data_IF_503915588386
#
_entry.id   IF_503915588386
#
_cell.length_a   1.000
_cell.length_b   1.000
_cell.length_c   1.000
_cell.angle_alpha   90.00
_cell.angle_beta   90.00
_cell.angle_gamma   90.00
#
_symmetry.space_group_name_H-M   'P 1'
#
loop_
_entity.id
_entity.type
_entity.pdbx_description
1 polymer ?
#
# COMPACT_ATOMS: atom_id res chain seq x y z
N UNK A 1 -50.08 -3.96 45.17
CA UNK A 1 -49.77 -4.85 44.45
C UNK A 1 -49.26 -4.71 42.94
N UNK A 2 -50.42 -3.86 42.43
CA UNK A 2 -50.46 -3.16 41.01
C UNK A 2 -49.16 -2.72 40.83
N UNK A 3 -48.76 -1.11 41.35
CA UNK A 3 -47.67 -0.64 41.47
C UNK A 3 -46.47 -1.69 41.33
N UNK A 4 -46.15 -2.80 42.32
CA UNK A 4 -45.35 -3.21 42.52
C UNK A 4 -45.06 -4.42 41.13
N UNK A 5 -46.20 -4.71 40.81
CA UNK A 5 -45.97 -5.67 39.51
C UNK A 5 -45.84 -4.82 37.82
N UNK A 6 -46.08 -3.66 37.99
CA UNK A 6 -45.49 -2.48 36.89
C UNK A 6 -44.13 -2.34 37.19
N UNK A 7 -43.30 -2.27 38.12
CA UNK A 7 -42.21 -1.70 38.23
C UNK A 7 -41.51 -2.83 38.13
N UNK A 8 -42.07 -4.53 38.54
CA UNK A 8 -41.16 -5.46 37.66
C UNK A 8 -41.21 -5.76 36.05
N UNK A 9 -42.22 -5.03 35.72
CA UNK A 9 -42.26 -5.72 33.94
C UNK A 9 -41.42 -4.53 33.35
N UNK A 10 -41.26 -3.13 34.10
CA UNK A 10 -40.21 -2.41 33.43
C UNK A 10 -38.70 -2.78 33.71
N UNK A 11 -38.58 -3.33 34.86
CA UNK A 11 -36.87 -4.42 35.23
C UNK A 11 -36.87 -5.11 34.11
N UNK A 12 -38.02 -5.69 33.65
CA UNK A 12 -37.60 -7.39 32.72
C UNK A 12 -37.46 -6.65 31.26
N UNK A 13 -37.53 -5.21 30.65
CA UNK A 13 -37.40 -4.42 29.74
C UNK A 13 -36.07 -4.12 29.18
N UNK A 14 -34.99 -3.44 30.74
CA UNK A 14 -33.54 -3.28 30.59
C UNK A 14 -33.32 -4.77 29.45
N UNK A 15 -33.95 -5.34 28.30
CA UNK A 15 -33.32 -5.91 27.75
C UNK A 15 -32.04 -5.73 27.53
N UNK A 16 -31.51 -6.99 27.65
CA UNK A 16 -29.62 -7.08 27.26
C UNK A 16 -29.87 -6.26 25.64
N UNK A 17 -29.25 -5.32 26.13
CA UNK A 17 -28.92 -4.77 24.67
C UNK A 17 -27.68 -6.01 24.15
N UNK A 18 -27.98 -7.47 23.67
CA UNK A 18 -27.18 -7.87 23.05
C UNK A 18 -26.88 -7.23 21.91
N UNK A 19 -25.40 -6.19 21.64
CA UNK A 19 -25.01 -5.51 20.66
C UNK A 19 -25.09 -6.57 19.42
N UNK A 20 -25.56 -5.94 18.41
CA UNK A 20 -25.33 -6.33 17.34
C UNK A 20 -23.78 -7.35 17.07
N UNK A 21 -24.28 -8.48 16.51
CA UNK A 21 -22.78 -8.88 16.12
C UNK A 21 -22.16 -7.90 15.05
N UNK A 22 -20.67 -8.03 15.05
CA UNK A 22 -20.46 -7.25 13.87
C UNK A 22 -19.47 -7.47 12.67
N UNK A 23 -19.98 -7.53 11.44
CA UNK A 23 -20.75 -5.97 11.37
C UNK A 23 -21.80 -5.94 10.77
N UNK A 24 -23.12 -5.37 11.42
CA UNK A 24 -24.36 -5.00 11.64
C UNK A 24 -24.32 -4.27 10.27
N UNK A 25 -23.67 -3.47 9.62
CA UNK A 25 -23.85 -2.24 9.05
C UNK A 25 -22.64 -2.24 7.40
N UNK A 26 -22.39 -1.49 6.64
CA UNK A 26 -21.58 -1.15 5.97
C UNK A 26 -20.39 -0.87 6.22
N UNK A 27 -19.16 -1.19 5.95
CA UNK A 27 -17.54 -0.90 6.73
C UNK A 27 -17.03 -0.89 5.22
N UNK A 28 -16.45 0.67 5.67
CA UNK A 28 -15.28 2.01 4.73
C UNK A 28 -13.90 1.11 5.15
N UNK A 29 -13.60 0.96 3.56
CA UNK A 29 -12.08 0.81 3.81
C UNK A 29 -11.26 2.16 2.55
N UNK A 30 -11.25 3.03 3.55
CA UNK A 30 -10.32 4.64 3.43
C UNK A 30 -8.99 4.17 2.70
N UNK A 31 -8.52 4.48 1.46
CA UNK A 31 -7.46 4.30 0.68
C UNK A 31 -7.39 5.97 0.20
N UNK A 32 -5.89 5.65 0.58
CA UNK A 32 -5.11 7.48 0.58
C UNK A 32 -4.54 7.66 -1.22
N UNK A 33 -4.89 7.10 -1.57
CA UNK A 33 -4.79 7.10 -3.37
C UNK A 33 -5.88 6.93 -4.15
N UNK A 34 -5.54 7.58 -5.81
CA UNK A 34 -6.38 7.88 -6.39
C UNK A 34 -6.86 6.21 -6.79
N UNK A 35 -8.17 6.14 -7.58
CA UNK A 35 -8.76 4.74 -7.99
C UNK A 35 -7.88 4.92 -9.12
N UNK A 36 -7.27 3.06 -9.40
CA UNK A 36 -6.87 2.41 -10.12
C UNK A 36 -5.08 2.13 -10.16
N UNK A 37 -4.38 2.49 -8.97
CA UNK A 37 -3.88 2.33 -8.81
C UNK A 37 -3.70 0.79 -7.86
N UNK A 38 -1.82 0.58 -7.67
CA UNK A 38 -1.66 -0.76 -7.20
C UNK A 38 -2.77 -1.09 -5.71
N UNK A 39 -3.01 0.21 -4.62
CA UNK A 39 -3.56 0.15 -3.59
C UNK A 39 -4.69 -0.08 -3.39
N UNK A 40 -5.11 0.68 -4.61
CA UNK A 40 -6.92 0.60 -5.17
C UNK A 40 -7.54 -0.40 -5.56
N UNK A 41 -6.78 -1.34 -6.17
CA UNK A 41 -6.93 -2.71 -7.04
C UNK A 41 -6.71 -3.91 -5.72
N UNK A 42 -6.34 -3.78 -4.84
CA UNK A 42 -5.95 -4.77 -3.92
C UNK A 42 -7.06 -4.23 -2.83
N UNK A 43 -7.22 -2.92 -2.41
CA UNK A 43 -8.71 -2.85 -2.02
C UNK A 43 -9.73 -3.52 -2.08
N UNK A 44 -10.20 -3.00 -3.22
CA UNK A 44 -11.34 -3.75 -3.85
C UNK A 44 -11.16 -5.29 -4.19
N UNK A 45 -10.06 -6.06 -4.77
CA UNK A 45 -10.58 -7.23 -4.08
C UNK A 45 -10.60 -8.02 -2.67
N UNK A 46 -9.84 -7.34 -2.06
CA UNK A 46 -10.16 -7.93 -0.72
C UNK A 46 -12.02 -7.55 -0.30
N UNK A 47 -12.14 -5.95 -0.59
CA UNK A 47 -13.81 -5.71 -0.39
C UNK A 47 -14.75 -6.84 -0.91
N UNK A 48 -14.14 -7.17 -1.92
CA UNK A 48 -15.33 -8.31 -2.89
C UNK A 48 -15.33 -9.53 -1.77
N UNK A 49 -13.78 -9.91 -1.21
CA UNK A 49 -14.04 -11.26 -0.84
C UNK A 49 -14.07 -11.22 0.85
N UNK A 50 -14.55 -9.57 1.39
CA UNK A 50 -14.94 -9.36 2.65
C UNK A 50 -16.06 -9.17 2.71
N UNK A 51 -17.05 -8.94 1.09
CA UNK A 51 -18.85 -8.81 1.77
C UNK A 51 -18.63 -10.11 1.64
N UNK A 52 -18.05 -11.43 1.10
CA UNK A 52 -18.53 -12.33 1.04
C UNK A 52 -18.80 -13.10 2.69
N UNK A 53 -17.93 -12.77 3.16
CA UNK A 53 -16.91 -13.41 4.38
C UNK A 53 -17.61 -12.92 5.47
N UNK A 54 -18.20 -11.65 5.60
CA UNK A 54 -18.74 -10.97 6.66
C UNK A 54 -19.90 -10.66 6.46
N UNK A 55 -21.18 -10.92 5.52
CA UNK A 55 -22.23 -11.14 5.20
C UNK A 55 -22.63 -9.42 4.95
N UNK A 56 -22.14 -8.25 5.15
CA UNK A 56 -21.82 -6.77 4.76
C UNK A 56 -21.39 -6.07 3.87
N UNK A 57 -22.14 -5.07 3.21
CA UNK A 57 -21.58 -4.46 2.24
C UNK A 57 -19.95 -3.78 2.72
N UNK A 58 -19.02 -3.54 2.02
CA UNK A 58 -17.65 -3.37 2.11
C UNK A 58 -17.53 -2.32 0.72
N UNK A 59 -17.11 -0.64 1.36
CA UNK A 59 -17.04 0.07 0.19
C UNK A 59 -15.82 0.51 0.23
N UNK A 60 -15.04 1.09 -0.57
CA UNK A 60 -13.83 1.40 -0.98
C UNK A 60 -14.09 2.54 -1.43
N UNK A 61 -13.29 3.81 -0.36
CA UNK A 61 -13.38 5.20 -0.38
C UNK A 61 -12.11 5.96 -0.31
N UNK A 62 -11.50 6.60 -1.55
CA UNK A 62 -10.48 6.92 -1.93
C UNK A 62 -10.26 8.50 -1.07
N UNK A 63 -9.28 8.33 -0.81
CA UNK A 63 -9.02 10.13 0.12
C UNK A 63 -7.65 10.06 -0.27
N UNK A 64 -7.34 10.74 -1.34
CA UNK A 64 -5.85 10.77 -1.79
C UNK A 64 -5.35 12.26 -1.43
N UNK A 65 -3.63 12.31 -1.34
CA UNK A 65 -3.40 13.80 -1.39
C UNK A 65 -1.91 13.50 0.35
N UNK A 66 -1.30 14.34 0.31
CA UNK A 66 0.13 14.26 1.02
C UNK A 66 1.08 12.75 1.45
N UNK A 67 0.84 12.52 -0.06
CA UNK A 67 1.69 10.77 0.57
C UNK A 67 0.59 9.81 1.06
N UNK A 68 -0.58 10.17 0.98
CA UNK A 68 -1.54 9.36 1.74
C UNK A 68 -1.68 10.08 3.30
N UNK A 69 -1.31 10.98 3.92
CA UNK A 69 -1.55 11.43 4.89
C UNK A 69 -2.79 11.81 5.41
N UNK A 70 -3.30 12.37 4.70
CA UNK A 70 -5.00 13.01 4.77
C UNK A 70 -6.16 11.77 4.75
N UNK A 71 -5.72 10.83 4.10
CA UNK A 71 -6.24 9.34 4.68
C UNK A 71 -6.29 8.44 6.04
N UNK A 72 -4.79 8.67 6.41
CA UNK A 72 -4.50 8.05 7.61
C UNK A 72 -4.94 9.25 8.82
N UNK A 73 -4.81 10.85 8.39
CA UNK A 73 -5.31 11.95 9.59
C UNK A 73 -6.71 11.30 9.98
N UNK A 74 -7.47 10.75 8.84
CA UNK A 74 -8.79 10.75 8.91
C UNK A 74 -9.50 9.37 9.56
N UNK A 75 -8.73 8.57 8.90
CA UNK A 75 -8.62 7.06 9.87
C UNK A 75 -8.41 6.95 11.40
N UNK A 76 -7.27 7.87 11.47
CA UNK A 76 -6.73 7.92 12.96
C UNK A 76 -7.45 8.80 13.65
N UNK A 77 -8.51 9.18 13.28
CA UNK A 77 -9.20 10.38 14.59
C UNK A 77 -11.17 9.61 14.36
N UNK A 78 -11.01 8.59 13.58
CA UNK A 78 -12.81 8.02 13.25
C UNK A 78 -12.94 7.09 14.41
N UNK A 79 -14.49 7.10 14.39
CA UNK A 79 -14.46 6.34 15.55
C UNK A 79 -14.57 4.92 15.90
N UNK A 80 -13.75 4.26 16.98
CA UNK A 80 -12.71 2.55 17.27
C UNK A 80 -13.99 1.53 16.91
N UNK A 81 -15.07 1.42 15.74
CA UNK A 81 -16.16 0.25 16.03
C UNK A 81 -15.67 -0.51 14.98
N UNK A 82 -15.02 -0.73 14.10
CA UNK A 82 -14.53 -1.18 13.01
C UNK A 82 -14.76 -1.03 11.93
N UNK A 83 -15.66 0.16 11.83
CA UNK A 83 -16.36 0.51 10.36
C UNK A 83 -15.31 1.06 9.82
N UNK A 84 -14.51 1.61 9.93
CA UNK A 84 -14.33 2.82 9.15
C UNK A 84 -12.59 2.41 9.49
N UNK A 85 -11.66 1.71 8.72
CA UNK A 85 -10.58 1.08 8.38
C UNK A 85 -9.85 1.83 7.35
N UNK A 86 -8.52 1.74 8.03
CA UNK A 86 -7.25 2.20 6.46
C UNK A 86 -7.18 1.00 5.49
N UNK A 87 -7.12 1.26 4.70
CA UNK A 87 -6.25 -0.03 3.71
C UNK A 87 -5.20 0.70 2.70
N UNK A 88 -4.01 0.41 3.47
CA UNK A 88 -2.81 1.50 2.54
C UNK A 88 -1.92 0.48 2.37
N UNK A 89 -0.78 1.17 1.97
CA UNK A 89 0.63 0.01 1.83
C UNK A 89 1.58 0.47 2.97
N UNK A 90 3.15 0.41 2.45
CA UNK A 90 4.31 0.42 3.26
C UNK A 90 4.66 2.20 2.98
N UNK A 91 3.54 2.97 2.37
CA UNK A 91 3.58 4.14 2.01
C UNK A 91 3.41 4.77 3.98
N UNK A 92 2.10 3.99 4.82
CA UNK A 92 2.27 4.14 6.24
C UNK A 92 3.28 4.14 7.20
N UNK A 93 4.20 3.57 6.70
CA UNK A 93 5.20 4.13 7.73
C UNK A 93 6.14 4.42 7.11
N UNK A 94 6.44 4.81 6.40
CA UNK A 94 7.81 5.47 4.75
C UNK A 94 7.63 7.13 5.77
N UNK A 95 5.94 7.22 5.47
CA UNK A 95 5.02 8.69 6.02
C UNK A 95 6.01 9.02 7.39
N UNK A 96 5.93 7.95 8.13
CA UNK A 96 5.82 8.50 9.58
C UNK A 96 7.33 8.92 10.11
N UNK A 97 8.39 8.22 8.92
CA UNK A 97 9.77 8.76 9.01
C UNK A 97 10.41 9.96 8.34
N UNK A 98 9.42 10.40 7.19
CA UNK A 98 9.83 11.25 6.14
C UNK A 98 9.04 12.92 6.45
N UNK A 99 8.13 12.25 7.22
CA UNK A 99 7.57 13.68 7.84
C UNK A 99 7.88 14.58 8.78
N UNK A 100 8.48 15.30 8.81
CA UNK A 100 8.58 15.87 10.32
C UNK A 100 7.54 15.60 11.69
N UNK A 101 6.52 16.18 11.06
CA UNK A 101 4.94 16.34 11.79
C UNK A 101 4.11 15.83 11.09
N UNK A 102 4.01 14.51 11.02
CA UNK A 102 2.97 13.74 10.15
C UNK A 102 1.88 13.65 11.02
N UNK A 103 0.75 14.16 10.42
CA UNK A 103 -0.53 14.06 10.93
C UNK A 103 -1.20 12.57 11.98
N UNK A 104 -0.91 11.91 12.15
CA UNK A 104 -0.86 10.79 12.70
C UNK A 104 0.50 10.09 13.65
N UNK A 105 0.21 8.78 14.19
CA UNK A 105 1.55 8.37 14.58
C UNK A 105 0.90 6.51 15.04
N UNK A 106 1.93 6.20 14.59
CA UNK A 106 1.83 4.78 14.89
C UNK A 106 1.19 3.78 16.01
N UNK A 107 1.16 4.87 16.79
CA UNK A 107 0.19 4.23 18.26
C UNK A 107 -0.98 4.46 18.23
N UNK A 108 -1.47 5.48 16.59
CA UNK A 108 -2.70 5.91 16.98
C UNK A 108 -3.57 4.54 15.76
N UNK A 109 -3.21 3.84 15.44
CA UNK A 109 -3.40 2.17 14.87
C UNK A 109 -2.70 1.04 15.27
N UNK A 110 -3.95 -0.06 14.96
CA UNK A 110 -3.46 -1.24 14.79
C UNK A 110 -4.07 -2.06 13.75
N UNK A 111 -2.43 -2.63 13.70
CA UNK A 111 -2.40 -3.94 12.47
C UNK A 111 -3.41 -4.84 12.50
N UNK A 112 -4.25 -4.91 11.45
CA UNK A 112 -5.26 -5.92 11.13
C UNK A 112 -4.98 -7.19 10.46
N UNK A 113 -3.72 -6.77 9.13
CA UNK A 113 -3.49 -7.97 8.38
C UNK A 113 -3.10 -7.17 7.48
N UNK A 114 -1.61 -7.76 6.79
CA UNK A 114 -1.13 -7.45 5.35
C UNK A 114 -2.13 -8.54 4.57
N UNK A 115 -3.04 -8.36 3.78
CA UNK A 115 -3.35 -8.45 2.54
C UNK A 115 -2.48 -8.89 1.78
N UNK A 116 -1.67 -9.08 0.81
CA UNK A 116 -0.76 -9.14 -0.06
C UNK A 116 0.60 -8.15 -0.30
N UNK A 117 1.61 -8.74 -0.69
CA UNK A 117 2.93 -8.07 -0.58
C UNK A 117 2.96 -8.13 -2.49
N UNK A 118 3.87 -7.19 -2.51
CA UNK A 118 4.20 -7.01 -4.09
C UNK A 118 5.84 -6.20 -4.22
N UNK A 119 6.22 -6.30 -5.19
CA UNK A 119 7.64 -5.10 -5.42
C UNK A 119 7.36 -4.15 -6.73
N UNK A 120 7.98 -3.15 -6.56
CA UNK A 120 8.08 -2.56 -7.63
C UNK A 120 9.64 -2.39 -8.86
N UNK A 121 9.69 -2.09 -9.89
CA UNK A 121 9.96 -2.36 -11.00
C UNK A 121 10.43 -1.28 -11.40
N UNK A 122 12.11 -0.79 -11.69
CA UNK A 122 12.12 0.32 -12.72
C UNK A 122 11.82 -0.34 -13.96
N UNK A 123 10.34 0.58 -14.41
CA UNK A 123 10.45 0.38 -15.94
C UNK A 123 10.42 1.84 -16.49
N UNK A 124 10.52 2.08 -17.78
CA UNK A 124 10.59 3.15 -18.53
C UNK A 124 9.94 2.97 -19.60
N UNK A 125 9.33 4.32 -20.17
CA UNK A 125 8.72 4.79 -21.50
C UNK A 125 9.15 4.09 -22.91
N UNK A 126 8.52 3.43 -23.62
CA UNK A 126 8.67 2.35 -24.69
C UNK A 126 9.93 3.82 -25.64
N UNK A 127 9.47 4.68 -25.81
CA UNK A 127 10.43 6.00 -26.24
C UNK A 127 11.82 6.10 -25.77
N UNK A 128 11.75 5.79 -24.69
CA UNK A 128 13.58 5.90 -24.30
C UNK A 128 14.05 4.71 -24.52
N UNK A 129 16.06 5.68 -25.22
CA UNK A 129 16.37 4.53 -25.86
C UNK A 129 17.43 3.44 -25.30
N UNK A 130 16.74 2.87 -23.71
CA UNK A 130 17.64 2.98 -22.87
C UNK A 130 16.73 1.53 -22.73
N UNK A 131 17.45 0.05 -23.10
CA UNK A 131 17.17 -1.40 -22.92
C UNK A 131 17.68 -2.09 -21.57
N UNK A 132 18.32 -1.71 -20.66
CA UNK A 132 18.89 -2.00 -19.75
C UNK A 132 19.22 -0.96 -18.58
N UNK A 133 19.30 -1.88 -17.03
CA UNK A 133 19.44 -0.69 -16.11
C UNK A 133 21.03 -0.13 -16.22
N UNK A 134 21.67 -1.01 -16.84
CA UNK A 134 23.07 -0.19 -17.17
C UNK A 134 22.75 0.78 -18.50
N UNK A 135 22.29 0.97 -19.41
CA UNK A 135 22.39 1.67 -20.06
C UNK A 135 21.33 3.08 -19.69
N UNK A 136 20.26 2.57 -18.68
CA UNK A 136 19.52 3.85 -17.67
C UNK A 136 20.58 4.72 -17.03
N UNK A 137 21.76 3.79 -16.48
CA UNK A 137 22.42 4.57 -15.54
C UNK A 137 23.73 5.45 -16.18
N UNK A 138 23.84 5.21 -17.22
CA UNK A 138 24.83 5.47 -18.57
C UNK A 138 24.25 6.41 -19.02
N UNK A 139 22.89 6.81 -19.39
CA UNK A 139 22.20 8.39 -20.09
C UNK A 139 22.17 9.23 -18.89
N UNK A 140 21.39 8.55 -17.76
CA UNK A 140 21.44 9.58 -16.31
C UNK A 140 22.51 10.12 -16.18
N UNK A 141 23.73 9.53 -16.14
CA UNK A 141 25.25 10.22 -15.89
C UNK A 141 25.44 11.14 -17.22
N UNK A 142 25.23 10.31 -18.34
CA UNK A 142 25.31 11.83 -19.68
C UNK A 142 24.80 12.97 -19.61
N UNK A 143 23.54 12.37 -18.90
CA UNK A 143 22.98 14.28 -19.15
C UNK A 143 22.04 14.03 -17.28
N UNK A 144 22.85 15.00 -16.62
CA UNK A 144 22.35 15.13 -15.14
C UNK A 144 21.33 15.86 -15.21
N UNK A 145 19.90 15.47 -14.17
CA UNK A 145 18.82 16.51 -14.17
C UNK A 145 17.75 16.11 -15.56
N UNK A 146 18.02 15.46 -16.55
CA UNK A 146 17.34 15.35 -17.84
C UNK A 146 16.24 14.33 -17.99
N UNK A 147 16.71 13.14 -16.88
CA UNK A 147 15.79 12.37 -17.30
C UNK A 147 14.63 12.70 -15.93
N UNK A 148 13.07 12.26 -16.08
CA UNK A 148 12.12 12.19 -14.64
C UNK A 148 11.52 11.19 -14.50
N UNK A 149 12.00 10.24 -12.94
CA UNK A 149 11.00 9.41 -12.67
C UNK A 149 9.66 9.71 -12.25
N UNK A 150 8.82 9.37 -12.39
CA UNK A 150 7.76 9.24 -11.42
C UNK A 150 6.63 8.45 -10.76
N UNK A 151 6.32 8.85 -9.34
CA UNK A 151 5.97 8.12 -8.01
C UNK A 151 4.85 8.80 -8.03
N UNK A 152 4.05 7.73 -7.11
CA UNK A 152 2.44 7.82 -6.60
C UNK A 152 2.31 8.59 -5.23
N UNK A 153 3.29 10.04 -5.53
CA UNK A 153 3.61 10.53 -4.56
C UNK A 153 4.58 10.55 -3.52
N UNK A 154 5.04 11.58 -2.70
CA UNK A 154 6.45 11.75 -1.71
C UNK A 154 5.56 10.06 -0.72
N UNK A 155 6.50 9.74 -0.45
CA UNK A 155 6.73 9.13 0.73
C UNK A 155 5.75 7.91 0.48
N UNK A 156 6.02 7.67 -0.50
CA UNK A 156 5.81 5.78 -1.75
C UNK A 156 7.04 5.06 -1.33
N UNK A 157 7.28 3.92 -1.64
CA UNK A 157 7.73 2.84 -1.93
C UNK A 157 8.47 3.34 -3.57
N UNK A 158 7.55 4.22 -4.53
CA UNK A 158 8.27 4.05 -5.77
C UNK A 158 9.31 5.51 -5.91
N UNK A 159 8.76 6.28 -4.30
CA UNK A 159 9.82 7.71 -4.32
C UNK A 159 11.30 7.13 -3.52
N UNK A 160 10.66 6.48 -2.40
CA UNK A 160 12.47 5.64 -1.85
C UNK A 160 12.95 5.25 -2.67
N UNK A 161 12.65 4.20 -3.64
CA UNK A 161 13.47 3.72 -4.76
C UNK A 161 14.02 4.19 -5.59
N UNK A 162 13.45 5.59 -5.79
CA UNK A 162 14.05 6.17 -6.75
C UNK A 162 15.33 6.83 -6.41
N UNK A 163 14.83 7.72 -5.04
CA UNK A 163 16.12 8.16 -4.08
C UNK A 163 17.18 7.42 -3.96
N UNK A 164 16.95 5.77 -3.36
CA UNK A 164 18.02 4.83 -3.22
C UNK A 164 18.59 4.82 -4.50
N UNK A 165 18.01 4.48 -5.44
CA UNK A 165 18.45 4.25 -6.77
C UNK A 165 19.90 5.55 -7.38
N UNK A 166 19.37 6.68 -6.84
CA UNK A 166 20.34 7.71 -7.16
C UNK A 166 21.15 7.53 -6.59
N UNK A 167 20.94 7.45 -5.08
CA UNK A 167 22.32 7.55 -4.12
C UNK A 167 23.18 6.49 -4.33
N UNK A 168 22.61 5.04 -4.80
CA UNK A 168 23.80 3.87 -5.32
C UNK A 168 24.05 3.78 -6.69
N UNK A 169 23.83 4.42 -7.55
CA UNK A 169 24.27 4.76 -8.83
C UNK A 169 25.07 5.81 -9.14
N UNK A 170 24.92 7.12 -8.45
CA UNK A 170 25.52 8.36 -8.20
C UNK A 170 24.84 9.20 -9.56
N UNK A 171 23.49 8.81 -10.09
CA UNK A 171 22.85 9.03 -11.04
C UNK A 171 21.96 10.76 -10.63
N UNK A 172 21.86 11.75 -11.11
CA UNK A 172 20.95 12.71 -11.15
C UNK A 172 19.55 12.38 -11.92
N UNK A 173 18.40 12.40 -11.16
CA UNK A 173 17.01 12.05 -11.69
C UNK A 173 16.42 12.73 -11.18
N UNK A 174 15.09 13.79 -11.95
CA UNK A 174 14.50 14.21 -10.78
C UNK A 174 12.77 13.67 -10.49
N UNK A 175 12.64 13.55 -9.43
CA UNK A 175 11.38 12.95 -9.08
C UNK A 175 10.24 14.00 -9.59
N UNK A 176 9.22 13.51 -9.95
CA UNK A 176 7.30 14.09 -10.18
C UNK A 176 6.58 13.35 -9.55
N UNK A 177 6.28 13.65 -8.35
CA UNK A 177 5.15 12.87 -7.40
C UNK A 177 4.05 13.18 -8.38
N UNK A 178 3.33 12.10 -8.22
CA UNK A 178 1.74 12.17 -8.77
C UNK A 178 0.55 11.91 -7.32
N UNK A 179 -0.78 12.46 -7.43
CA UNK A 179 -1.51 11.51 -6.83
C UNK A 179 -1.84 10.50 -6.54
N UNK A 180 -1.05 9.48 -7.17
CA UNK A 180 -1.48 8.04 -7.01
C UNK A 180 -0.37 7.59 -8.10
N UNK A 181 -0.55 6.12 -8.59
CA UNK A 181 -0.17 5.22 -9.62
C UNK A 181 -0.82 5.45 -10.67
N UNK A 182 -1.80 5.42 -10.55
CA UNK A 182 -2.25 5.53 -12.09
C UNK A 182 -2.20 6.74 -12.66
N UNK A 183 -2.44 8.26 -12.14
CA UNK A 183 -2.01 9.31 -12.96
C UNK A 183 -0.04 8.87 -13.41
N UNK A 184 1.01 8.82 -12.60
CA UNK A 184 1.98 8.72 -12.57
C UNK A 184 2.35 7.72 -13.84
N UNK A 185 1.70 6.53 -14.01
CA UNK A 185 1.73 5.80 -15.04
C UNK A 185 1.01 6.11 -16.22
N UNK A 186 0.08 7.06 -16.39
CA UNK A 186 -0.40 7.77 -17.54
C UNK A 186 0.51 8.33 -18.48
N UNK A 187 1.39 9.56 -17.46
CA UNK A 187 2.32 10.06 -17.80
C UNK A 187 3.62 9.14 -18.00
N UNK A 188 4.07 8.62 -17.75
CA UNK A 188 4.75 7.20 -18.11
C UNK A 188 4.82 6.90 -19.32
N UNK A 189 3.94 6.23 -19.67
CA UNK A 189 3.37 5.81 -20.52
C UNK A 189 2.84 7.08 -21.94
N UNK A 190 2.62 8.00 -21.87
CA UNK A 190 3.01 9.45 -22.75
C UNK A 190 3.90 9.84 -22.98
N UNK A 191 4.84 9.14 -22.51
CA UNK A 191 6.43 9.82 -22.28
C UNK A 191 6.35 11.39 -21.86
N UNK A 192 5.66 11.79 -20.57
CA UNK A 192 5.82 13.08 -20.27
C UNK A 192 6.69 12.65 -18.94
N UNK A 193 7.10 11.31 -18.33
CA UNK A 193 8.23 11.10 -17.55
C UNK A 193 8.91 10.08 -18.33
N UNK A 194 10.08 9.55 -18.03
CA UNK A 194 10.89 8.73 -19.08
C UNK A 194 11.32 7.31 -18.18
N UNK A 195 10.85 7.51 -16.87
CA UNK A 195 11.11 6.35 -16.33
C UNK A 195 9.79 5.86 -14.50
N UNK A 196 9.94 5.11 -14.07
CA UNK A 196 9.39 5.12 -12.76
C UNK A 196 9.76 4.01 -11.77
N UNK A 197 9.63 3.94 -10.47
CA UNK A 197 9.59 2.45 -10.28
C UNK A 197 8.10 2.29 -9.40
N UNK A 198 7.53 1.40 -10.81
CA UNK A 198 6.01 1.20 -10.21
C UNK A 198 5.81 -0.33 -9.84
N UNK A 199 4.84 -0.47 -8.93
CA UNK A 199 4.61 -2.00 -8.43
C UNK A 199 3.62 -2.92 -10.05
N UNK A 200 4.11 -4.00 -9.27
CA UNK A 200 3.66 -5.31 -11.19
C UNK A 200 2.56 -5.23 -10.98
N UNK A 201 1.16 -4.92 -9.85
CA UNK A 201 -0.31 -5.01 -10.12
C UNK A 201 -0.53 -4.28 -11.33
N UNK A 202 0.00 -2.90 -11.22
CA UNK A 202 -0.45 -1.21 -11.73
C UNK A 202 0.45 -2.07 -13.14
N UNK A 203 1.26 -2.45 -13.80
CA UNK A 203 2.37 -2.41 -14.94
C UNK A 203 1.90 -3.14 -15.64
N UNK A 204 1.75 -4.58 -14.96
CA UNK A 204 1.39 -5.96 -16.14
C UNK A 204 0.96 -5.57 -17.06
N UNK A 205 -0.19 -5.24 -17.12
CA UNK A 205 -0.72 -4.94 -19.02
C UNK A 205 0.42 -4.18 -19.55
N UNK A 206 0.81 -3.22 -18.99
CA UNK A 206 2.02 -1.95 -20.20
C UNK A 206 3.10 -2.64 -20.71
N UNK A 207 2.96 -3.40 -19.55
CA UNK A 207 4.55 -3.98 -20.24
C UNK A 207 4.34 -5.40 -20.87
N UNK A 208 3.17 -5.97 -20.68
CA UNK A 208 2.87 -7.08 -21.57
C UNK A 208 2.48 -6.76 -23.55
N UNK A 209 1.81 -5.39 -23.34
CA UNK A 209 1.50 -4.64 -24.59
C UNK A 209 2.21 -3.97 -24.99
N UNK A 210 3.72 -3.96 -24.40
CA UNK A 210 4.65 -3.23 -25.17
C UNK A 210 5.14 -1.15 -24.33
N UNK A 211 3.82 -0.78 -24.28
CA UNK A 211 4.05 0.32 -24.07
C UNK A 211 5.05 0.67 -23.22
N UNK A 212 5.48 -0.30 -21.83
CA UNK A 212 6.40 0.10 -21.17
C UNK A 212 7.58 -0.90 -20.95
N UNK A 213 8.95 -0.54 -20.77
CA UNK A 213 9.28 -1.49 -20.84
C UNK A 213 9.83 -1.82 -18.94
N UNK A 214 10.11 -3.16 -18.99
CA UNK A 214 10.88 -3.16 -17.22
C UNK A 214 12.14 -3.68 -17.34
N UNK A 215 12.99 -3.06 -16.33
CA UNK A 215 14.74 -3.28 -16.71
C UNK A 215 14.95 -4.33 -15.68
N UNK A 216 14.56 -3.78 -14.11
CA UNK A 216 14.76 -4.81 -13.13
C UNK A 216 13.74 -4.20 -11.65
N UNK A 217 13.99 -5.50 -10.83
CA UNK A 217 12.68 -5.57 -10.00
C UNK A 217 14.11 -5.25 -8.41
N UNK A 218 12.73 -4.10 -7.93
CA UNK A 218 13.60 -3.68 -7.02
C UNK A 218 13.41 -4.15 -5.46
N UNK A 219 13.15 -5.87 -5.82
CA UNK A 219 12.81 -6.88 -4.31
C UNK A 219 14.60 -7.66 -3.99
N UNK A 220 14.33 -8.60 -3.46
CA UNK A 220 15.40 -9.67 -3.19
C UNK A 220 15.05 -10.84 -4.22
N UNK A 221 14.27 -11.20 -4.54
CA UNK A 221 13.69 -12.03 -5.79
C UNK A 221 13.11 -10.98 -6.76
N UNK A 222 13.22 -12.04 -7.80
CA UNK A 222 12.66 -11.97 -9.73
C UNK A 222 10.85 -12.07 -9.08
N UNK A 223 10.45 -10.91 -10.00
CA UNK A 223 8.69 -11.09 -9.82
C UNK A 223 8.80 -12.64 -10.59
N UNK A 224 7.62 -13.45 -10.45
CA UNK A 224 7.02 -14.48 -10.95
C UNK A 224 6.33 -14.34 -12.11
N UNK A 225 5.93 -13.08 -12.56
CA UNK A 225 5.12 -12.63 -13.39
C UNK A 225 5.98 -12.63 -14.22
N UNK A 226 7.49 -11.91 -14.13
CA UNK A 226 8.39 -11.44 -15.04
C UNK A 226 9.63 -12.12 -14.59
N UNK A 227 9.76 -13.12 -14.89
CA UNK A 227 11.21 -13.99 -14.31
C UNK A 227 12.32 -13.36 -15.06
N UNK A 228 12.19 -13.14 -16.30
CA UNK A 228 13.43 -12.56 -17.06
C UNK A 228 13.97 -11.41 -16.97
N UNK A 229 13.10 -10.36 -15.94
CA UNK A 229 13.63 -9.01 -15.35
C UNK A 229 14.19 -9.13 -14.24
N UNK A 230 15.60 -9.07 -14.38
CA UNK A 230 16.59 -9.27 -13.32
C UNK A 230 16.29 -8.43 -11.96
N UNK A 231 16.77 -8.81 -10.80
CA UNK A 231 16.62 -8.13 -9.80
C UNK A 231 17.58 -6.32 -9.96
N UNK A 232 17.63 -5.70 -9.17
CA UNK A 232 18.67 -4.54 -8.95
C UNK A 232 19.86 -4.96 -8.82
N UNK A 233 20.02 -5.94 -7.79
CA UNK A 233 21.42 -6.71 -7.51
C UNK A 233 21.91 -7.48 -8.49
N UNK A 234 21.02 -8.29 -9.29
CA UNK A 234 21.48 -9.27 -10.62
C UNK A 234 22.17 -8.20 -11.65
N UNK A 235 21.35 -6.83 -11.64
CA UNK A 235 21.86 -6.07 -12.46
C UNK A 235 22.62 -5.05 -12.12
N UNK A 236 23.50 -5.27 -10.71
CA UNK A 236 24.37 -4.58 -10.58
C UNK A 236 24.26 -3.37 -9.60
N UNK A 237 22.91 -3.05 -9.23
CA UNK A 237 22.81 -2.12 -8.29
C UNK A 237 22.34 -2.22 -7.04
N UNK A 238 23.30 -2.68 -5.64
CA UNK A 238 22.92 -3.48 -4.88
C UNK A 238 22.16 -2.13 -3.72
N UNK A 239 21.49 -2.55 -2.93
CA UNK A 239 20.71 -1.69 -1.77
C UNK A 239 19.88 -0.81 -2.34
N UNK A 240 19.08 -1.08 -3.17
CA UNK A 240 17.35 -0.30 -3.84
C UNK A 240 16.48 -1.77 -3.50
N UNK A 241 16.50 -2.22 -2.26
CA UNK A 241 15.24 -3.02 -2.27
C UNK A 241 14.27 -2.16 -1.28
N UNK A 242 13.06 -2.20 -1.62
CA UNK A 242 12.02 -1.55 -1.56
C UNK A 242 10.55 -2.58 -1.11
N UNK A 243 10.26 -3.19 -0.17
CA UNK A 243 9.18 -4.09 -0.14
C UNK A 243 8.06 -3.56 0.22
N UNK A 244 7.01 -3.78 -0.70
CA UNK A 244 5.77 -3.66 -0.80
C UNK A 244 4.82 -4.42 -0.28
N UNK A 245 3.93 -3.71 0.73
CA UNK A 245 2.69 -4.52 1.44
C UNK A 245 1.89 -3.96 1.17
N UNK A 246 0.42 -4.49 0.77
CA UNK A 246 -1.08 -3.97 0.70
C UNK A 246 -1.48 -4.28 2.16
N UNK A 247 -1.90 -3.72 3.05
CA UNK A 247 -2.62 -4.33 4.44
C UNK A 247 -4.13 -3.73 5.38
N UNK A 248 -4.44 -3.66 5.67
CA UNK A 248 -5.77 -3.05 6.80
C UNK A 248 -5.15 -2.39 8.06
N UNK A 249 -5.88 -1.88 8.11
CA UNK A 249 -5.13 -0.99 9.64
C UNK A 249 -6.25 -0.88 10.10
N UNK A 250 -6.83 -0.67 11.40
CA UNK A 250 -7.90 0.02 12.47
C UNK A 250 -7.49 1.14 13.09
N UNK A 251 -8.37 1.84 14.18
CA UNK A 251 -8.19 3.00 15.08
C UNK A 251 -7.66 1.98 16.06
N UNK A 252 -6.61 2.34 16.83
CA UNK A 252 -6.01 1.94 18.22
C UNK A 252 -6.75 1.50 19.39
N UNK A 253 -7.65 1.79 19.34
CA UNK A 253 -8.92 1.68 20.20
C UNK A 253 -10.06 0.79 19.64
N UNK A 254 -9.71 0.59 18.37
CA UNK A 254 -10.53 -0.81 18.39
C UNK A 254 -10.74 -1.96 18.99
N UNK A 255 -11.72 -2.51 19.48
CA UNK A 255 -12.23 -3.69 20.02
C UNK A 255 -11.51 -5.09 19.67
N UNK A 256 -10.57 -5.51 20.78
CA UNK A 256 -9.21 -6.56 20.14
C UNK A 256 -10.64 -7.79 19.04
N UNK A 257 -11.77 -8.19 19.51
CA UNK A 257 -12.62 -8.84 18.82
C UNK A 257 -12.91 -8.55 17.47
N UNK A 258 -13.21 -6.95 17.19
CA UNK A 258 -13.54 -6.70 15.95
C UNK A 258 -12.10 -7.16 15.34
N UNK A 259 -10.87 -6.68 15.67
CA UNK A 259 -9.27 -6.53 15.24
C UNK A 259 -9.44 -8.12 14.63
N UNK A 260 -9.52 -8.66 15.68
CA UNK A 260 -9.40 -10.19 15.42
C UNK A 260 -10.55 -11.09 14.17
N UNK A 261 -11.69 -10.86 14.22
CA UNK A 261 -12.93 -11.34 12.92
C UNK A 261 -12.04 -10.43 12.02
N UNK A 262 -12.15 -8.99 11.67
CA UNK A 262 -11.58 -8.30 10.58
C UNK A 262 -10.28 -9.58 10.28
N UNK A 263 -9.27 -9.82 11.05
CA UNK A 263 -7.82 -10.45 10.61
C UNK A 263 -8.02 -11.88 10.01
N UNK A 264 -9.09 -12.27 10.63
CA UNK A 264 -9.50 -13.77 10.01
C UNK A 264 -9.96 -13.49 8.61
N UNK A 265 -11.23 -12.87 8.97
CA UNK A 265 -11.68 -12.83 7.46
C UNK A 265 -10.46 -12.53 6.33
N UNK A 266 -9.80 -11.29 6.43
CA UNK A 266 -8.36 -10.74 5.81
C UNK A 266 -7.54 -12.11 5.46
N UNK A 267 -6.83 -13.28 6.27
CA UNK A 267 -6.52 -14.23 6.16
C UNK A 267 -7.22 -15.04 5.34
N UNK A 268 -8.44 -15.40 5.60
CA UNK A 268 -9.36 -16.76 4.84
C UNK A 268 -9.18 -15.71 3.08
N UNK A 269 -9.92 -14.50 2.86
CA UNK A 269 -9.56 -13.72 1.88
C UNK A 269 -8.30 -14.25 0.91
N UNK A 270 -7.07 -13.74 1.75
CA UNK A 270 -6.11 -13.99 0.69
C UNK A 270 -5.55 -15.66 0.60
N UNK A 271 -6.18 -16.62 2.02
CA UNK A 271 -5.54 -17.77 1.40
C UNK A 271 -6.83 -18.42 0.72
N UNK A 272 -8.18 -18.17 -0.13
CA UNK A 272 -9.17 -18.51 -1.19
C UNK A 272 -8.05 -18.64 -2.16
N UNK A 273 -8.67 -19.96 -2.45
CA UNK A 273 -7.84 -20.13 -4.58
C UNK A 273 -7.94 -19.45 -5.35
N UNK A 274 -9.42 -18.83 -5.56
CA UNK A 274 -9.47 -17.70 -6.32
C UNK A 274 -9.36 -16.23 -6.07
N UNK A 275 -8.67 -15.79 -4.93
CA UNK A 275 -7.92 -14.82 -4.56
C UNK A 275 -6.48 -14.62 -4.74
N UNK A 276 -5.84 -16.14 -4.56
CA UNK A 276 -4.63 -16.25 -4.58
C UNK A 276 -4.48 -16.03 -6.10
N UNK A 277 -5.19 -17.27 -6.92
CA UNK A 277 -4.98 -17.09 -8.53
C UNK A 277 -4.97 -15.66 -9.13
N UNK A 278 -5.62 -14.43 -8.85
CA UNK A 278 -6.47 -13.14 -8.90
C UNK A 278 -5.25 -12.30 -8.61
N UNK A 279 -4.68 -12.52 -7.23
CA UNK A 279 -3.46 -11.97 -6.69
C UNK A 279 -1.74 -12.36 -7.56
N UNK A 280 -1.91 -13.55 -7.89
CA UNK A 280 -0.64 -14.06 -8.26
C UNK A 280 -0.87 -13.73 -9.87
N UNK A 281 -1.37 -13.20 -10.67
CA UNK A 281 -1.76 -12.97 -12.15
C UNK A 281 -1.88 -11.70 -12.04
N UNK A 282 -1.76 -10.51 -11.14
CA UNK A 282 -1.41 -9.63 -10.94
C UNK A 282 0.35 -9.07 -10.09
N UNK A 283 0.77 -10.46 -9.54
CA UNK A 283 2.26 -9.93 -9.40
C UNK A 283 2.11 -9.80 -8.01
N UNK A 284 1.27 -10.28 -7.04
CA UNK A 284 1.06 -9.71 -5.90
C UNK A 284 1.05 -11.39 -4.96
N UNK A 285 1.85 -11.76 -3.86
CA UNK A 285 2.03 -12.89 -3.04
C UNK A 285 0.79 -12.67 -2.10
N UNK A 286 0.10 -13.58 -1.92
CA UNK A 286 -0.84 -13.55 -0.71
C UNK A 286 -0.40 -13.48 0.58
N UNK A 287 -0.89 -13.06 1.68
CA UNK A 287 -0.29 -13.09 2.53
C UNK A 287 -1.26 -13.54 4.38
N UNK A 288 -1.97 -12.71 4.57
CA UNK A 288 -3.08 -13.12 5.54
C UNK A 288 -2.42 -13.07 6.77
N UNK A 289 -1.47 -12.70 7.57
CA UNK A 289 -0.95 -12.79 8.74
C UNK A 289 -1.68 -11.98 9.93
N UNK A 290 -1.08 -12.84 10.88
CA UNK A 290 -1.71 -12.31 12.39
C UNK A 290 -1.81 -10.51 12.94
N UNK A 291 -2.70 -10.15 13.22
CA UNK A 291 -2.43 -8.42 14.02
C UNK A 291 -1.15 -8.43 14.79
N UNK A 292 -0.84 -9.41 15.75
CA UNK A 292 0.81 -9.24 16.23
C UNK A 292 1.80 -9.33 15.84
N UNK A 293 2.07 -10.20 14.22
CA UNK A 293 2.83 -10.43 13.45
C UNK A 293 2.63 -8.65 12.44
N UNK A 294 1.74 -8.48 12.23
CA UNK A 294 1.57 -7.04 11.56
C UNK A 294 2.02 -5.71 12.22
N UNK A 295 2.24 -5.87 13.47
CA UNK A 295 2.15 -4.56 14.58
C UNK A 295 4.19 -4.40 14.86
N UNK A 296 4.54 -6.21 14.52
CA UNK A 296 5.46 -5.80 14.45
C UNK A 296 6.52 -5.43 13.57
N UNK A 297 6.34 -6.15 12.21
CA UNK A 297 6.11 -5.82 10.87
C UNK A 297 6.57 -4.34 10.95
N UNK A 298 5.55 -3.28 11.27
CA UNK A 298 5.28 -1.79 10.94
C UNK A 298 6.22 -1.37 11.84
N UNK A 299 6.38 -1.67 13.23
CA UNK A 299 7.33 -1.07 14.35
C UNK A 299 8.90 -1.13 13.54
N UNK A 300 9.42 -2.34 13.08
CA UNK A 300 10.51 -2.92 12.31
C UNK A 300 10.44 -1.72 10.81
N UNK A 301 9.24 -1.46 10.37
CA UNK A 301 9.34 -1.33 9.13
C UNK A 301 9.73 0.37 9.35
N UNK A 302 8.80 1.29 10.48
CA UNK A 302 9.48 2.40 10.73
C UNK A 302 10.42 3.08 10.67
N UNK A 303 11.04 1.95 12.19
CA UNK A 303 12.52 2.08 12.04
C UNK A 303 13.67 2.16 10.87
N UNK A 304 13.28 0.87 10.32
CA UNK A 304 14.28 0.71 8.94
C UNK A 304 14.14 2.18 7.95
N UNK A 305 12.59 2.44 7.76
CA UNK A 305 12.44 3.70 6.82
C UNK A 305 13.46 4.93 7.31
N UNK A 306 13.16 5.57 8.60
CA UNK A 306 13.80 6.45 9.19
C UNK A 306 15.83 6.32 9.03
N UNK A 307 16.50 5.20 9.13
CA UNK A 307 17.29 5.07 8.45
C UNK A 307 17.37 5.72 6.55
N UNK A 308 16.66 4.76 6.33
CA UNK A 308 16.81 4.99 4.72
C UNK A 308 16.37 6.17 3.78
N UNK A 309 15.33 7.07 4.55
CA UNK A 309 15.31 8.49 4.66
C UNK A 309 16.29 9.62 4.94
N UNK A 310 17.29 8.80 6.12
CA UNK A 310 17.89 9.84 6.48
C UNK A 310 19.52 9.45 5.42
N UNK A 311 19.54 8.91 5.04
CA UNK A 311 20.99 8.15 4.11
C UNK A 311 20.68 8.75 2.64
N UNK A 312 19.21 8.28 2.17
CA UNK A 312 18.71 8.60 0.86
C UNK A 312 18.53 10.27 1.15
N UNK A 313 18.76 11.06 2.04
CA UNK A 313 18.16 12.13 1.96
C UNK A 313 17.03 12.70 1.61
N UNK A 314 16.12 11.80 1.18
CA UNK A 314 14.44 11.75 0.87
C UNK A 314 14.12 13.29 1.49
N UNK A 315 13.21 13.68 1.09
CA UNK A 315 12.13 14.94 1.63
C UNK A 315 10.75 14.64 1.50
N UNK A 316 9.87 15.19 2.13
CA UNK A 316 8.76 15.34 2.07
C UNK A 316 8.41 16.95 0.61
N UNK A 317 7.73 16.70 0.26
CA UNK A 317 8.03 18.37 -0.57
C UNK A 317 6.55 18.59 -0.39
#
# INVERSE_FOLDING_TARGET
LKAFLLTLLLILHAGVALGQPFPARPVRLVVGFTPGGGVDINARLLAVKLIELLGQQVIVENKPGAGTNIANEYVAKSVPDGYTLLFNSSAFAINLALYQNPPYALRDFAGVSVFSESTNLLVVSASLPARSLQEVVALARAHPGALNYSSAGAGTSQHLAGELFKLRTGTDIVHVPYKGSAPALTALVAGEVQMSFSNTVAINQHVRSGRLRALAVAGAKRSALMPEVPTMKEAGVEGVEVPLWFGLLAPAATPREIVQTLSAAVAKAAGSPDMRKRLLEQGADPVGNTPEEFDRQLREEVARWAEVVKVSGARAE
#
